data_IF_878853681656
#
_entry.id   IF_878853681656
#
_cell.length_a   1.000
_cell.length_b   1.000
_cell.length_c   1.000
_cell.angle_alpha   90.00
_cell.angle_beta   90.00
_cell.angle_gamma   90.00
#
_symmetry.space_group_name_H-M   'P 1'
#
loop_
_entity.id
_entity.type
_entity.pdbx_description
1 polymer ?
#
# COMPACT_ATOMS: atom_id res chain seq x y z
N UNK A 1 11.88 8.39 -24.82
CA UNK A 1 10.20 7.67 -24.53
C UNK A 1 10.26 7.66 -23.09
N UNK A 2 9.31 8.09 -22.74
CA UNK A 2 8.78 8.09 -21.31
C UNK A 2 8.65 7.24 -20.72
N UNK A 3 9.54 6.44 -19.80
CA UNK A 3 9.42 5.10 -18.89
C UNK A 3 8.05 4.97 -18.67
N UNK A 4 7.66 3.60 -19.17
CA UNK A 4 6.42 3.50 -18.28
C UNK A 4 6.23 3.27 -16.85
N UNK A 5 5.28 4.03 -16.04
CA UNK A 5 5.20 3.40 -14.61
C UNK A 5 5.59 2.14 -13.97
N UNK A 6 5.50 1.09 -14.50
CA UNK A 6 5.95 0.02 -14.48
C UNK A 6 7.46 -0.33 -14.25
N UNK A 7 7.76 -0.06 -15.34
CA UNK A 7 9.37 0.01 -14.89
C UNK A 7 9.99 1.13 -14.50
N UNK A 8 9.63 2.08 -13.98
CA UNK A 8 9.95 3.30 -13.25
C UNK A 8 9.81 2.68 -11.79
N UNK A 9 8.65 1.86 -11.11
CA UNK A 9 8.19 1.90 -10.11
C UNK A 9 7.51 0.49 -9.73
N UNK A 10 8.57 -0.70 -10.41
CA UNK A 10 8.05 -1.83 -9.98
C UNK A 10 7.72 -2.49 -9.23
N UNK A 11 8.02 -2.15 -7.81
CA UNK A 11 7.50 -2.51 -6.87
C UNK A 11 6.28 -1.65 -5.88
N UNK A 12 5.94 -0.67 -6.27
CA UNK A 12 4.67 0.05 -6.44
C UNK A 12 3.40 -0.57 -7.04
N UNK A 13 3.96 -1.19 -8.94
CA UNK A 13 2.87 -2.09 -9.12
C UNK A 13 2.44 -3.51 -9.29
N UNK A 14 4.02 -3.61 -8.20
CA UNK A 14 3.47 -5.37 -7.83
C UNK A 14 2.37 -4.84 -6.37
N UNK A 15 2.71 -4.24 -5.65
CA UNK A 15 1.64 -3.96 -4.54
C UNK A 15 0.44 -3.69 -5.01
N UNK A 16 0.24 -2.45 -6.10
CA UNK A 16 -0.96 -2.28 -6.43
C UNK A 16 -1.59 -3.75 -7.26
N UNK A 17 -0.70 -4.59 -8.09
CA UNK A 17 -1.59 -5.65 -8.69
C UNK A 17 -1.71 -6.48 -7.32
N UNK A 18 -1.28 -6.95 -6.29
CA UNK A 18 -1.27 -7.61 -5.27
C UNK A 18 -2.69 -7.56 -4.40
N UNK A 19 -3.01 -5.63 -4.21
CA UNK A 19 -3.79 -5.29 -3.35
C UNK A 19 -5.13 -5.30 -4.24
N UNK A 20 -5.11 -5.00 -5.39
CA UNK A 20 -6.21 -5.42 -6.81
C UNK A 20 -7.00 -6.76 -6.77
N UNK A 21 -5.67 -7.70 -6.67
CA UNK A 21 -6.23 -9.05 -6.70
C UNK A 21 -6.81 -9.66 -5.37
N UNK A 22 -6.33 -8.78 -4.19
CA UNK A 22 -6.96 -9.49 -2.70
C UNK A 22 -8.61 -8.74 -2.71
N UNK A 23 -8.51 -7.55 -3.36
CA UNK A 23 -10.24 -6.76 -2.94
C UNK A 23 -10.76 -8.04 -4.28
N UNK A 24 -10.36 -7.95 -5.10
CA UNK A 24 -11.34 -8.80 -6.28
C UNK A 24 -11.85 -10.10 -5.94
N UNK A 25 -10.58 -11.26 -5.30
CA UNK A 25 -11.02 -12.20 -4.64
C UNK A 25 -11.68 -12.25 -3.26
N UNK A 26 -11.72 -11.01 -2.71
CA UNK A 26 -12.60 -10.58 -1.57
C UNK A 26 -14.01 -10.24 -1.80
N UNK A 27 -13.87 -9.33 -2.66
CA UNK A 27 -15.65 -8.77 -2.90
C UNK A 27 -16.23 -10.62 -3.92
N UNK A 28 -15.37 -11.15 -4.68
CA UNK A 28 -16.13 -12.63 -5.91
C UNK A 28 -16.69 -13.86 -4.80
N UNK A 29 -15.47 -13.48 -3.60
CA UNK A 29 -16.02 -14.60 -2.54
C UNK A 29 -17.35 -14.20 -1.52
N UNK A 30 -17.26 -12.79 -1.00
CA UNK A 30 -18.43 -12.27 -0.49
C UNK A 30 -19.91 -12.53 -1.63
N UNK A 31 -19.27 -12.20 -2.55
CA UNK A 31 -20.87 -12.37 -3.90
C UNK A 31 -21.08 -13.70 -3.79
N UNK A 32 -20.46 -14.44 -3.79
CA UNK A 32 -20.33 -16.27 -3.85
C UNK A 32 -20.59 -16.65 -5.52
N UNK A 33 -19.70 -15.73 -5.60
CA UNK A 33 -19.38 -15.88 -7.43
C UNK A 33 -18.45 -17.65 -7.48
N UNK A 34 -17.46 -17.69 -6.48
CA UNK A 34 -16.72 -18.73 -5.78
C UNK A 34 -17.32 -20.05 -5.32
N UNK A 35 -17.73 -21.51 -6.25
CA UNK A 35 -17.94 -22.36 -5.38
C UNK A 35 -16.92 -23.15 -4.33
N UNK A 36 -17.75 -22.95 -3.60
CA UNK A 36 -17.12 -23.62 -2.18
C UNK A 36 -16.45 -22.34 -1.07
N UNK A 37 -15.89 -21.11 -1.73
CA UNK A 37 -14.58 -20.47 -1.19
C UNK A 37 -14.76 -19.27 -0.89
N UNK A 38 -15.97 -19.20 0.13
CA UNK A 38 -16.33 -17.57 -0.16
C UNK A 38 -15.82 -17.47 1.64
N UNK A 39 -15.37 -18.04 2.58
CA UNK A 39 -14.16 -17.95 3.53
C UNK A 39 -12.37 -17.66 3.03
N UNK A 40 -12.47 -18.52 1.87
CA UNK A 40 -10.80 -18.37 1.44
C UNK A 40 -10.86 -16.48 1.01
N UNK A 41 -11.35 -16.11 -0.02
CA UNK A 41 -11.53 -14.72 0.22
C UNK A 41 -11.72 -13.85 0.89
N UNK A 42 -12.34 -14.04 2.25
CA UNK A 42 -12.64 -13.02 3.49
C UNK A 42 -11.37 -12.63 4.53
N UNK A 43 -10.47 -14.64 4.21
CA UNK A 43 -9.24 -14.65 4.97
C UNK A 43 -8.42 -14.35 4.54
N UNK A 44 -8.12 -14.23 2.93
CA UNK A 44 -7.36 -13.42 2.24
C UNK A 44 -7.16 -12.28 2.61
N UNK A 45 -8.65 -11.49 2.99
CA UNK A 45 -8.76 -9.65 3.05
C UNK A 45 -8.17 -9.64 4.60
N UNK A 46 -8.47 -10.76 5.47
CA UNK A 46 -8.16 -10.39 6.77
C UNK A 46 -6.66 -10.60 7.33
N UNK A 47 -5.76 -11.25 6.37
CA UNK A 47 -4.47 -11.84 6.80
C UNK A 47 -3.50 -11.33 5.99
N UNK A 48 -3.83 -11.21 4.62
CA UNK A 48 -2.95 -10.80 3.11
C UNK A 48 -2.47 -9.19 3.99
N UNK A 49 -2.89 -8.68 4.87
CA UNK A 49 -2.47 -6.64 5.08
C UNK A 49 -1.09 -6.80 5.98
N UNK A 50 -1.01 -8.50 6.32
CA UNK A 50 0.31 -8.79 7.49
C UNK A 50 1.61 -8.65 6.55
N UNK A 51 1.40 -9.61 5.27
CA UNK A 51 2.08 -9.39 4.54
C UNK A 51 2.67 -7.80 3.60
N UNK A 52 1.44 -7.10 3.58
CA UNK A 52 1.85 -6.21 3.04
C UNK A 52 2.57 -4.90 4.07
N UNK A 53 2.24 -5.42 5.38
CA UNK A 53 3.10 -4.64 6.58
C UNK A 53 4.29 -5.24 6.03
N UNK A 54 5.12 -6.08 6.14
CA UNK A 54 6.19 -6.62 6.03
C UNK A 54 7.21 -6.36 4.64
N UNK A 55 6.32 -6.12 3.58
CA UNK A 55 6.87 -5.35 2.36
C UNK A 55 7.05 -3.79 2.56
N UNK A 56 5.79 -3.03 3.10
CA UNK A 56 6.07 -1.85 3.57
C UNK A 56 6.97 -1.55 4.68
N UNK A 57 6.86 -2.20 5.36
CA UNK A 57 7.94 -1.81 6.51
C UNK A 57 9.60 -1.98 5.81
N UNK A 58 9.86 -2.67 4.86
CA UNK A 58 11.62 -3.35 4.16
C UNK A 58 11.28 -2.18 3.58
N UNK A 59 10.49 -1.96 2.74
CA UNK A 59 10.32 -0.56 1.51
C UNK A 59 10.95 0.75 2.43
N UNK A 60 10.03 1.05 3.58
CA UNK A 60 10.72 2.21 4.90
C UNK A 60 11.91 2.28 5.10
N UNK A 61 12.00 0.84 5.61
CA UNK A 61 13.74 0.69 5.76
C UNK A 61 14.88 1.01 5.00
N UNK A 62 14.98 0.27 3.50
CA UNK A 62 15.52 0.84 2.39
C UNK A 62 15.73 2.10 2.28
N UNK A 63 14.31 2.64 2.36
CA UNK A 63 14.71 4.70 1.99
C UNK A 63 15.21 4.74 2.72
N UNK A 64 15.00 4.43 4.02
CA UNK A 64 15.46 5.69 5.62
C UNK A 64 16.97 5.14 5.79
N UNK A 65 17.29 3.83 4.96
CA UNK A 65 18.98 3.78 4.74
C UNK A 65 19.55 4.43 3.68
N UNK A 66 18.78 4.63 2.84
CA UNK A 66 19.04 5.27 1.29
C UNK A 66 19.27 6.96 1.91
N UNK A 67 18.55 7.36 3.07
CA UNK A 67 18.09 8.60 3.50
C UNK A 67 19.63 9.05 4.24
N UNK A 68 20.07 8.34 5.21
CA UNK A 68 20.87 8.63 6.28
C UNK A 68 22.31 8.24 5.48
N UNK A 69 22.26 7.34 3.77
CA UNK A 69 23.36 7.79 3.20
C UNK A 69 23.39 9.09 2.25
N UNK A 70 22.58 9.97 2.28
CA UNK A 70 22.70 11.01 1.97
C UNK A 70 23.45 12.32 2.10
N UNK A 71 24.30 12.94 1.55
CA UNK A 71 24.45 14.34 1.94
C UNK A 71 24.33 15.07 2.68
N UNK A 72 23.13 15.46 1.99
CA UNK A 72 22.04 16.33 2.65
C UNK A 72 20.56 15.72 2.75
N UNK A 73 20.06 15.10 4.16
CA UNK A 73 18.59 14.55 4.32
C UNK A 73 17.90 15.25 4.85
N UNK A 74 18.02 16.48 5.32
CA UNK A 74 17.22 17.51 5.71
C UNK A 74 16.60 18.20 4.53
N UNK A 75 17.20 18.61 3.56
CA UNK A 75 16.83 19.50 2.41
C UNK A 75 16.17 18.31 1.33
N UNK A 76 16.11 17.11 1.46
CA UNK A 76 15.80 16.11 0.88
C UNK A 76 14.18 15.87 1.49
N UNK A 77 14.33 16.11 2.96
CA UNK A 77 12.74 15.71 3.25
C UNK A 77 12.27 17.27 3.45
N UNK A 78 12.52 18.01 3.51
CA UNK A 78 11.59 19.65 3.37
C UNK A 78 11.47 19.86 1.27
N UNK A 79 12.19 18.95 1.04
CA UNK A 79 11.70 19.57 -0.77
C UNK A 79 10.76 18.09 -1.02
N UNK A 80 10.41 17.76 -0.59
CA UNK A 80 9.03 16.10 -0.64
C UNK A 80 8.23 15.94 0.88
N UNK A 81 7.93 17.23 1.06
CA UNK A 81 6.87 16.81 2.67
C UNK A 81 5.41 16.73 2.61
N UNK A 82 4.94 16.32 1.36
CA UNK A 82 3.70 16.17 0.99
C UNK A 82 3.79 14.50 0.36
N UNK A 83 5.00 13.98 -0.19
CA UNK A 83 5.31 12.52 -0.30
C UNK A 83 6.02 11.70 1.15
N UNK A 84 6.65 12.62 1.97
CA UNK A 84 6.98 12.13 2.42
C UNK A 84 5.85 11.69 3.90
N UNK A 85 5.12 12.74 4.07
CA UNK A 85 3.74 12.51 4.76
C UNK A 85 2.87 10.99 4.68
N UNK A 86 2.78 10.90 3.18
CA UNK A 86 1.96 10.03 2.68
C UNK A 86 2.69 8.63 2.84
N UNK A 87 3.99 8.67 2.82
CA UNK A 87 4.54 7.73 3.61
C UNK A 87 4.59 6.89 4.50
N UNK A 88 4.84 7.90 5.37
CA UNK A 88 4.77 8.09 6.92
C UNK A 88 3.07 7.07 7.25
N UNK A 89 2.19 7.92 6.81
CA UNK A 89 0.75 7.18 6.74
C UNK A 89 0.71 5.98 6.31
N UNK A 90 1.08 5.70 4.95
CA UNK A 90 0.86 4.31 4.37
C UNK A 90 2.05 3.49 5.48
N UNK A 91 2.88 3.37 5.69
CA UNK A 91 3.50 2.19 7.14
C UNK A 91 2.96 2.71 8.67
N UNK A 92 2.58 3.76 8.75
CA UNK A 92 1.97 3.75 10.35
C UNK A 92 0.69 2.89 9.98
N UNK A 93 -0.29 2.92 8.88
CA UNK A 93 -1.31 1.59 9.03
C UNK A 93 -1.36 0.67 8.15
N UNK A 94 -0.23 0.34 7.38
CA UNK A 94 -0.38 -1.30 7.16
C UNK A 94 0.72 -1.67 8.27
N UNK A 95 1.32 -0.91 9.08
CA UNK A 95 2.46 -1.80 10.63
C UNK A 95 0.78 -1.80 11.59
N UNK A 96 0.30 -0.63 11.97
CA UNK A 96 -0.84 -0.53 12.97
C UNK A 96 -2.25 -1.45 12.75
N UNK A 97 -2.38 -1.77 11.67
CA UNK A 97 -3.73 -2.12 11.41
C UNK A 97 -3.31 -4.51 11.83
N UNK A 98 -2.63 -4.77 10.94
CA UNK A 98 -1.84 -6.12 11.60
C UNK A 98 -1.82 -6.48 13.04
N UNK A 99 -0.91 -5.26 13.47
CA UNK A 99 -0.86 -5.72 14.82
C UNK A 99 -2.15 -5.14 15.72
N UNK A 100 -2.67 -4.50 15.75
CA UNK A 100 -3.82 -4.18 16.32
C UNK A 100 -4.96 -5.33 16.33
N UNK A 101 -4.90 -6.29 15.20
CA UNK A 101 -5.44 -7.32 14.71
C UNK A 101 -4.84 -8.19 15.53
N UNK A 102 -3.85 -8.93 15.68
CA UNK A 102 -3.09 -9.73 16.23
C UNK A 102 -3.25 -9.38 17.60
N UNK A 103 -3.06 -7.96 18.29
CA UNK A 103 -3.20 -7.73 19.84
C UNK A 103 -4.46 -8.06 20.37
N UNK A 104 -5.53 -7.91 19.44
CA UNK A 104 -7.14 -8.34 19.88
C UNK A 104 -6.75 -10.00 19.67
N UNK A 105 -6.18 -10.62 18.87
CA UNK A 105 -6.56 -12.29 18.91
C UNK A 105 -5.89 -13.04 20.23
N UNK A 106 -4.69 -12.18 20.38
CA UNK A 106 -3.77 -12.46 22.01
C UNK A 106 -4.80 -12.40 22.81
N UNK A 107 -5.40 -11.30 23.49
CA UNK A 107 -6.23 -11.02 23.94
C UNK A 107 -7.76 -11.36 24.59
N UNK A 108 -7.92 -12.17 23.85
CA UNK A 108 -9.05 -12.66 23.33
C UNK A 108 -9.20 -14.14 24.11
N UNK A 109 -7.73 -14.24 23.59
CA UNK A 109 -7.31 -16.29 24.05
C UNK A 109 -7.93 -17.03 22.97
N UNK A 110 -7.89 -18.14 23.43
CA UNK A 110 -8.13 -19.62 22.38
C UNK A 110 -9.84 -19.85 22.67
N UNK A 111 -10.18 -19.64 23.74
CA UNK A 111 -11.45 -20.02 23.31
C UNK A 111 -12.43 -18.74 22.92
N UNK A 112 -12.93 -18.52 21.72
CA UNK A 112 -13.46 -17.99 20.93
C UNK A 112 -15.07 -18.13 19.85
N UNK A 113 -16.32 -18.34 21.21
CA UNK A 113 -17.64 -18.84 20.27
C UNK A 113 -17.55 -18.84 18.75
N UNK A 114 -18.37 -19.74 18.01
CA UNK A 114 -18.41 -19.07 16.75
C UNK A 114 -18.98 -18.14 16.55
N UNK A 115 -19.97 -17.41 17.07
CA UNK A 115 -20.23 -15.75 16.40
C UNK A 115 -19.22 -15.13 16.68
N UNK A 116 -18.71 -14.94 18.09
CA UNK A 116 -17.27 -14.30 17.98
C UNK A 116 -16.50 -14.13 17.28
N UNK A 117 -15.93 -15.27 16.51
CA UNK A 117 -14.60 -15.53 15.93
C UNK A 117 -15.41 -15.12 14.33
N UNK A 118 -16.94 -15.05 14.12
CA UNK A 118 -16.88 -14.52 12.96
C UNK A 118 -16.61 -12.56 13.01
N UNK A 119 -17.30 -12.13 14.04
CA UNK A 119 -16.89 -10.77 14.57
C UNK A 119 -15.40 -10.29 14.30
N UNK A 120 -14.68 -11.11 14.73
CA UNK A 120 -13.24 -11.12 14.88
C UNK A 120 -12.81 -10.82 13.54
N UNK A 121 -13.13 -11.97 12.38
CA UNK A 121 -12.57 -11.77 11.34
C UNK A 121 -13.12 -10.65 10.56
N UNK A 122 -14.49 -9.99 11.08
CA UNK A 122 -14.66 -8.88 10.07
C UNK A 122 -13.95 -7.65 10.61
N UNK A 123 -13.33 -7.22 11.86
CA UNK A 123 -12.45 -6.49 12.51
C UNK A 123 -11.27 -6.49 11.47
N UNK A 124 -10.31 -8.04 11.33
CA UNK A 124 -9.79 -8.02 10.61
C UNK A 124 -9.79 -7.59 9.05
N UNK A 125 -11.05 -7.91 8.71
CA UNK A 125 -11.32 -7.44 7.12
C UNK A 125 -11.01 -5.74 7.25
N UNK A 126 -11.89 -5.22 7.91
CA UNK A 126 -11.81 -4.02 8.19
C UNK A 126 -10.85 -2.65 8.85
N UNK A 127 -9.75 -3.86 9.38
CA UNK A 127 -8.15 -2.93 9.30
C UNK A 127 -7.25 -3.24 8.25
N UNK A 128 -8.08 -4.55 7.20
CA UNK A 128 -7.06 -5.05 6.19
C UNK A 128 -7.23 -4.41 5.25
N UNK A 129 -9.02 -3.48 5.14
CA UNK A 129 -8.97 -2.84 4.12
C UNK A 129 -8.86 -1.41 4.20
N UNK A 130 -8.14 -0.59 5.58
CA UNK A 130 -7.67 0.39 5.81
C UNK A 130 -6.43 0.67 5.63
N UNK A 131 -5.30 -1.08 5.68
CA UNK A 131 -3.95 -1.09 5.04
C UNK A 131 -3.88 -1.31 3.25
N UNK A 132 -5.05 -1.60 2.95
CA UNK A 132 -4.97 -1.09 1.21
C UNK A 132 -5.27 -0.06 1.26
N UNK A 133 -6.38 0.40 1.55
CA UNK A 133 -6.59 2.30 1.24
C UNK A 133 -5.25 2.85 1.31
N UNK A 134 -4.39 2.84 2.38
CA UNK A 134 -3.13 3.11 2.32
C UNK A 134 -2.04 2.99 1.39
N UNK A 135 -2.13 1.88 0.98
CA UNK A 135 -1.19 1.57 -0.17
C UNK A 135 -1.93 1.99 -1.70
N UNK A 136 -3.23 1.96 -1.43
CA UNK A 136 -3.74 2.46 -3.04
C UNK A 136 -3.75 4.23 -2.91
N UNK A 137 -3.70 4.94 -2.01
CA UNK A 137 -3.52 6.52 -2.00
C UNK A 137 -1.88 6.95 -2.27
N UNK A 138 -0.70 5.63 -1.42
CA UNK A 138 0.48 5.87 -2.03
C UNK A 138 0.46 5.56 -3.29
N UNK A 139 -0.25 4.77 -4.12
CA UNK A 139 0.08 4.18 -5.28
C UNK A 139 -0.64 5.72 -6.39
N UNK A 140 -1.51 6.23 -6.02
CA UNK A 140 -2.00 7.19 -6.62
C UNK A 140 -1.39 8.76 -6.77
N UNK A 141 -0.73 9.06 -5.42
CA UNK A 141 0.05 10.28 -5.45
C UNK A 141 1.63 9.67 -6.06
N UNK A 142 2.44 8.65 -5.93
CA UNK A 142 3.22 8.16 -6.57
C UNK A 142 3.23 8.88 -8.26
N UNK A 143 2.18 7.94 -9.38
CA UNK A 143 0.93 8.28 -10.08
C UNK A 143 1.02 9.71 -10.81
N UNK A 144 0.17 10.20 -9.90
CA UNK A 144 0.36 11.66 -10.43
C UNK A 144 1.71 12.40 -10.43
N UNK A 145 2.32 12.08 -9.20
CA UNK A 145 3.78 12.59 -9.27
C UNK A 145 4.67 12.48 -10.36
N UNK A 146 4.51 11.43 -10.89
CA UNK A 146 5.18 10.44 -12.23
C UNK A 146 4.64 11.64 -13.24
N UNK A 147 3.74 11.65 -12.90
CA UNK A 147 2.87 12.33 -14.66
C UNK A 147 3.18 13.77 -14.44
N UNK A 148 3.14 14.37 -13.84
CA UNK A 148 3.47 15.66 -13.28
C UNK A 148 4.84 16.22 -14.02
N UNK A 149 6.09 14.95 -13.64
CA UNK A 149 7.17 15.28 -14.07
C UNK A 149 7.72 15.12 -15.39
N UNK A 150 6.77 14.17 -15.90
CA UNK A 150 6.65 13.95 -17.20
C UNK A 150 6.19 14.36 -18.67
N UNK A 151 5.27 15.28 -18.12
CA UNK A 151 4.51 16.51 -18.41
C UNK A 151 5.20 18.09 -18.60
N UNK A 152 6.20 18.14 -17.65
CA UNK A 152 6.96 19.39 -17.49
C UNK A 152 8.16 19.45 -18.20
N UNK A 153 9.25 17.97 -18.11
CA UNK A 153 9.83 17.60 -19.11
C UNK A 153 9.41 18.00 -20.72
N UNK A 154 8.33 17.56 -21.12
CA UNK A 154 8.08 17.69 -22.11
C UNK A 154 7.70 19.11 -22.76
N UNK A 155 7.46 19.64 -21.78
CA UNK A 155 7.13 21.03 -22.33
C UNK A 155 8.72 22.12 -22.71
N UNK A 156 9.24 21.84 -21.65
CA UNK A 156 10.73 22.51 -21.55
C UNK A 156 11.69 21.61 -23.20
N UNK A 157 11.45 20.36 -23.16
CA UNK A 157 11.51 19.68 -24.61
C UNK A 157 11.36 20.88 -26.05
N UNK A 158 9.96 21.24 -25.78
CA UNK A 158 9.48 21.45 -26.79
C UNK A 158 9.74 22.97 -27.23
N UNK A 159 9.70 23.59 -25.50
CA UNK A 159 10.01 24.99 -25.48
C UNK A 159 11.57 25.50 -26.03
N UNK A 160 12.33 24.29 -26.12
CA UNK A 160 14.02 24.42 -26.70
C UNK A 160 14.25 24.20 -28.10
N UNK A 161 13.11 23.49 -28.57
CA UNK A 161 13.36 23.78 -30.62
C UNK A 161 12.75 24.55 -31.20
N UNK A 162 12.00 25.72 -30.34
CA UNK A 162 11.47 27.00 -31.20
C UNK A 162 12.00 28.26 -30.63
N UNK A 163 13.26 27.87 -30.20
CA UNK A 163 14.41 28.89 -30.04
C UNK A 163 15.57 29.09 -30.67
N UNK A 164 15.88 27.97 -31.74
CA UNK A 164 16.81 27.98 -32.98
C UNK A 164 16.35 27.93 -34.25
#
# INVERSE_FOLDING_TARGET
MPSSFIRAKPLQALKLTAVIGSLALGVASFAGVLPGQNLTGLLSLAFFPMILAVVVSAEALLAGYRLVRADDPAARLTAQRGYTAIRVIELVVTVAAPGIFYALIVRIGGEVPGPGAIGLLFIGIGLGLLAYGAVLLRTLVEYYYHRQRTSVSRTDERGGDLAE
#
